data_IF_174174360090
#
_entry.id   IF_174174360090
#
_cell.length_a   1.000
_cell.length_b   1.000
_cell.length_c   1.000
_cell.angle_alpha   90.00
_cell.angle_beta   90.00
_cell.angle_gamma   90.00
#
_symmetry.space_group_name_H-M   'P 1'
#
loop_
_entity.id
_entity.type
_entity.pdbx_description
1 polymer ?
#
# COMPACT_ATOMS: atom_id res chain seq x y z
N UNK A 1 -4.04 8.44 17.40
CA UNK A 1 -3.00 9.16 16.49
C UNK A 1 -1.93 9.59 17.45
N UNK A 2 -0.67 9.40 16.74
CA UNK A 2 0.09 9.32 16.88
C UNK A 2 0.89 10.60 17.35
N UNK A 3 1.50 11.16 18.46
CA UNK A 3 1.98 11.94 19.11
C UNK A 3 2.65 12.91 18.16
N UNK A 4 2.57 14.18 17.82
CA UNK A 4 2.80 14.93 17.26
C UNK A 4 4.32 15.31 17.08
N UNK A 5 4.49 14.97 18.61
CA UNK A 5 6.08 15.12 18.95
C UNK A 5 7.34 14.24 18.45
N UNK A 6 6.14 13.27 18.36
CA UNK A 6 7.45 11.55 17.95
C UNK A 6 7.11 11.75 16.49
N UNK A 7 6.40 12.29 16.00
CA UNK A 7 6.13 12.77 14.07
C UNK A 7 7.18 13.65 13.82
N UNK A 8 7.29 14.75 14.70
CA UNK A 8 8.15 16.09 14.23
C UNK A 8 9.42 15.32 14.48
N UNK A 9 9.74 14.23 15.41
CA UNK A 9 11.41 13.79 16.02
C UNK A 9 11.54 12.89 15.13
N UNK A 10 11.03 11.99 14.49
CA UNK A 10 11.32 11.23 13.07
C UNK A 10 11.65 11.72 12.31
N UNK A 11 10.85 12.92 12.03
CA UNK A 11 11.18 13.62 10.81
C UNK A 11 12.35 14.78 10.82
N UNK A 12 12.67 14.70 11.70
CA UNK A 12 14.30 15.52 12.35
C UNK A 12 15.23 15.07 11.77
N UNK A 13 15.33 13.25 12.23
CA UNK A 13 16.15 12.49 12.39
C UNK A 13 16.17 10.92 11.58
N UNK A 14 15.34 10.70 10.96
CA UNK A 14 15.12 9.89 9.66
C UNK A 14 15.09 10.85 8.39
N UNK A 15 16.75 10.73 7.48
CA UNK A 15 16.15 11.57 6.36
C UNK A 15 16.30 9.68 5.08
N UNK A 16 15.30 9.79 4.58
CA UNK A 16 15.35 8.41 3.73
C UNK A 16 16.91 8.99 2.64
N UNK A 17 17.76 7.28 2.62
CA UNK A 17 18.53 7.75 1.84
C UNK A 17 18.32 7.69 0.01
N UNK A 18 18.33 8.49 -0.20
CA UNK A 18 18.21 8.79 -1.78
C UNK A 18 19.76 9.15 -1.98
N UNK A 19 20.02 8.47 -3.72
CA UNK A 19 20.88 8.66 -4.31
C UNK A 19 20.27 9.52 -5.84
N UNK A 20 21.50 10.25 -5.56
CA UNK A 20 21.21 10.62 -7.01
C UNK A 20 21.29 10.78 -8.34
N UNK A 21 19.88 10.69 -9.14
CA UNK A 21 19.65 9.66 -10.23
C UNK A 21 21.52 10.14 -11.22
N UNK A 22 21.94 10.82 -11.14
CA UNK A 22 23.91 11.24 -11.74
C UNK A 22 24.64 10.39 -11.37
N UNK A 23 24.41 9.87 -10.44
CA UNK A 23 25.00 8.61 -9.72
C UNK A 23 24.64 7.01 -9.52
N UNK A 24 23.67 6.92 -10.06
CA UNK A 24 22.88 5.96 -10.69
C UNK A 24 22.49 5.11 -11.94
N UNK A 25 23.05 6.31 -13.16
CA UNK A 25 22.79 6.33 -14.22
C UNK A 25 24.06 6.48 -14.87
N UNK A 26 24.61 5.18 -16.39
CA UNK A 26 25.68 5.48 -16.40
C UNK A 26 26.39 7.02 -17.32
N UNK A 27 27.66 6.98 -17.28
CA UNK A 27 28.30 8.25 -17.51
C UNK A 27 27.84 8.90 -18.89
N UNK A 28 27.82 9.96 -19.13
CA UNK A 28 26.74 10.26 -20.16
C UNK A 28 25.38 9.96 -20.48
N UNK A 29 24.55 9.57 -19.65
CA UNK A 29 23.04 9.67 -19.41
C UNK A 29 22.44 11.00 -19.57
N UNK A 30 22.16 11.32 -20.56
CA UNK A 30 20.96 12.45 -20.23
C UNK A 30 19.45 12.20 -19.72
N UNK A 31 19.13 12.80 -19.11
CA UNK A 31 17.31 12.72 -18.28
C UNK A 31 16.94 13.04 -18.97
N UNK A 32 15.63 13.49 -18.87
CA UNK A 32 14.48 14.52 -19.27
C UNK A 32 14.47 15.55 -18.15
N UNK A 33 14.31 16.88 -18.30
CA UNK A 33 14.15 17.70 -17.13
C UNK A 33 13.04 17.66 -16.46
N UNK A 34 12.89 18.13 -15.52
CA UNK A 34 11.67 18.28 -14.41
C UNK A 34 10.39 19.27 -14.58
N UNK A 35 9.55 18.93 -15.13
CA UNK A 35 8.42 19.49 -15.93
C UNK A 35 7.53 20.13 -14.67
N UNK A 36 7.22 19.12 -13.68
CA UNK A 36 6.59 19.31 -12.72
C UNK A 36 7.07 19.07 -11.20
N UNK A 37 6.92 20.19 -9.90
CA UNK A 37 7.57 19.66 -8.77
C UNK A 37 6.98 18.89 -7.89
N UNK A 38 7.23 17.98 -7.09
CA UNK A 38 6.78 16.79 -6.93
C UNK A 38 5.84 17.67 -5.64
N UNK A 39 4.94 17.07 -5.30
CA UNK A 39 4.08 18.16 -4.14
C UNK A 39 3.22 16.87 -3.40
N UNK A 40 3.35 17.40 -2.06
CA UNK A 40 2.40 16.82 -0.91
C UNK A 40 1.20 15.72 -1.38
N UNK A 41 1.22 14.55 -1.00
CA UNK A 41 1.87 13.69 0.07
C UNK A 41 3.36 13.18 -0.13
N UNK A 42 4.15 13.24 -1.32
CA UNK A 42 5.32 13.21 -1.35
C UNK A 42 6.20 13.29 -1.27
N UNK A 43 7.62 13.13 -0.81
CA UNK A 43 8.64 14.14 -0.14
C UNK A 43 9.60 14.66 -1.24
N UNK A 44 9.50 15.57 -0.99
CA UNK A 44 9.73 16.27 -2.60
C UNK A 44 11.08 16.40 -3.08
N UNK A 45 11.41 15.73 -4.45
CA UNK A 45 12.96 15.30 -4.90
C UNK A 45 13.32 16.04 -5.62
N UNK A 46 11.86 16.03 -7.07
CA UNK A 46 12.21 16.57 -8.39
C UNK A 46 12.13 18.12 -8.08
N UNK A 47 12.30 18.83 -8.63
CA UNK A 47 11.58 20.17 -8.57
C UNK A 47 11.58 20.73 -10.50
N UNK A 48 10.68 21.26 -10.12
CA UNK A 48 10.35 22.14 -11.75
C UNK A 48 11.77 23.17 -12.42
N UNK A 49 12.02 22.93 -13.59
CA UNK A 49 13.33 23.41 -14.23
C UNK A 49 14.43 22.73 -13.41
N UNK A 50 14.64 22.31 -12.60
CA UNK A 50 15.86 21.59 -12.64
C UNK A 50 16.05 20.14 -12.73
N UNK A 51 17.31 19.66 -12.87
CA UNK A 51 18.17 18.43 -13.45
C UNK A 51 16.53 17.30 -12.35
N UNK A 52 15.96 16.30 -13.41
CA UNK A 52 16.02 15.13 -12.46
C UNK A 52 16.32 14.65 -11.39
N UNK A 53 16.52 14.47 -10.27
CA UNK A 53 17.23 13.57 -9.37
C UNK A 53 17.05 12.25 -8.78
N UNK A 54 15.57 11.66 -9.08
CA UNK A 54 15.52 10.96 -8.86
C UNK A 54 13.83 10.48 -9.81
N UNK A 55 14.25 8.94 -10.53
CA UNK A 55 13.52 7.87 -11.71
C UNK A 55 11.91 8.30 -11.29
N UNK A 56 10.98 8.08 -11.96
CA UNK A 56 9.19 7.61 -11.55
C UNK A 56 9.23 5.88 -11.25
N UNK A 57 8.45 6.10 -10.37
CA UNK A 57 7.76 4.34 -10.42
C UNK A 57 8.59 3.58 -11.69
N UNK A 58 9.32 2.30 -11.38
CA UNK A 58 9.60 1.41 -11.66
C UNK A 58 8.44 0.62 -12.18
N UNK A 59 7.81 0.37 -13.28
CA UNK A 59 6.68 -0.62 -13.46
C UNK A 59 7.27 -1.99 -14.00
N UNK A 60 6.43 -2.71 -13.78
CA UNK A 60 6.85 -3.86 -14.27
C UNK A 60 6.72 -4.43 -15.73
N UNK A 61 5.35 -3.91 -16.35
CA UNK A 61 5.43 -3.72 -17.36
C UNK A 61 5.96 -2.11 -18.49
N UNK A 62 6.51 -3.16 -19.32
CA UNK A 62 7.33 -1.54 -20.08
C UNK A 62 6.28 -1.18 -20.80
N UNK A 63 6.49 0.70 -21.33
CA UNK A 63 6.32 1.35 -22.09
C UNK A 63 4.66 1.76 -20.82
N UNK A 64 4.94 1.50 -19.52
CA UNK A 64 4.06 2.46 -18.89
C UNK A 64 3.93 3.72 -18.70
N UNK A 65 2.99 4.69 -18.19
CA UNK A 65 3.09 5.69 -18.21
C UNK A 65 3.73 6.56 -18.32
N UNK A 66 4.91 6.12 -16.92
CA UNK A 66 5.82 7.16 -16.18
C UNK A 66 7.08 7.10 -17.53
N UNK A 67 7.08 6.09 -18.59
CA UNK A 67 7.65 6.07 -19.84
C UNK A 67 7.19 6.17 -21.37
N UNK A 68 5.93 6.60 -21.10
CA UNK A 68 5.33 7.12 -22.59
C UNK A 68 4.94 8.39 -22.25
N UNK A 69 4.33 9.45 -22.82
CA UNK A 69 3.28 10.41 -22.52
C UNK A 69 1.73 10.19 -23.39
N UNK A 70 1.46 11.36 -23.38
CA UNK A 70 -0.17 10.74 -23.66
C UNK A 70 -0.62 11.02 -25.07
N UNK A 71 0.60 11.28 -25.99
CA UNK A 71 1.00 11.10 -27.22
C UNK A 71 1.83 9.82 -28.05
N UNK A 72 1.86 9.12 -27.11
CA UNK A 72 2.64 8.21 -27.64
C UNK A 72 4.34 8.63 -27.67
N UNK A 73 4.79 9.91 -27.34
CA UNK A 73 6.39 9.96 -27.17
C UNK A 73 6.92 9.58 -25.68
N UNK A 74 7.98 9.95 -25.42
CA UNK A 74 8.68 9.72 -24.59
C UNK A 74 8.10 9.85 -23.41
N UNK A 75 8.27 9.92 -22.34
CA UNK A 75 7.81 10.01 -20.80
C UNK A 75 8.81 10.13 -20.18
N UNK A 76 8.42 10.76 -18.87
CA UNK A 76 9.58 11.67 -17.88
C UNK A 76 10.35 10.94 -17.00
N UNK A 77 10.11 9.42 -17.32
CA UNK A 77 11.33 8.49 -16.75
C UNK A 77 12.33 8.24 -17.90
N UNK A 78 11.97 8.45 -18.69
CA UNK A 78 12.81 8.27 -20.25
C UNK A 78 14.53 8.62 -20.23
N UNK A 79 15.52 7.89 -20.73
CA UNK A 79 16.93 8.05 -20.71
C UNK A 79 17.10 8.36 -22.05
N UNK A 80 18.59 9.17 -22.05
CA UNK A 80 19.02 9.42 -23.84
C UNK A 80 20.57 9.09 -23.05
N UNK A 81 21.09 7.94 -24.14
CA UNK A 81 22.38 7.45 -23.92
C UNK A 81 23.34 8.48 -24.43
N UNK A 82 24.85 8.64 -24.16
CA UNK A 82 25.41 9.84 -25.14
C UNK A 82 25.63 9.25 -26.45
N UNK A 83 25.42 10.02 -27.15
CA UNK A 83 25.28 9.50 -29.10
C UNK A 83 24.15 8.83 -29.67
N UNK A 84 22.90 8.46 -28.76
CA UNK A 84 22.09 7.81 -29.05
C UNK A 84 21.17 9.09 -29.33
N UNK A 85 20.32 9.52 -30.70
CA UNK A 85 19.25 9.88 -31.12
C UNK A 85 17.95 9.74 -30.45
N UNK A 86 17.03 8.57 -29.66
CA UNK A 86 16.17 8.68 -29.27
C UNK A 86 16.31 8.21 -28.03
N UNK A 87 15.01 8.90 -27.07
CA UNK A 87 14.92 7.90 -25.81
C UNK A 87 14.84 7.02 -25.26
N UNK A 88 15.06 6.32 -24.88
CA UNK A 88 15.43 4.60 -23.74
C UNK A 88 14.49 4.51 -22.55
N UNK A 89 14.03 3.37 -21.93
CA UNK A 89 14.30 3.14 -20.67
C UNK A 89 15.11 3.26 -19.83
N UNK A 90 15.76 3.31 -18.45
CA UNK A 90 16.86 2.81 -17.60
C UNK A 90 17.06 1.39 -17.69
N UNK A 91 18.49 1.01 -18.33
CA UNK A 91 18.68 -0.72 -18.49
C UNK A 91 18.11 -1.22 -16.98
N UNK A 92 18.32 -2.64 -16.68
CA UNK A 92 18.64 -3.57 -15.41
C UNK A 92 19.46 -3.25 -14.78
N UNK A 93 20.38 -2.78 -15.07
CA UNK A 93 21.79 -2.34 -14.07
C UNK A 93 21.28 -0.62 -13.34
N UNK A 94 20.41 -0.21 -13.91
CA UNK A 94 20.24 1.54 -13.84
C UNK A 94 19.03 0.84 -12.81
N UNK A 95 17.90 0.38 -13.37
CA UNK A 95 17.20 -0.18 -12.29
C UNK A 95 17.39 -0.65 -10.95
N UNK A 96 18.49 -1.49 -11.12
CA UNK A 96 18.55 -2.27 -10.08
C UNK A 96 19.42 -1.40 -8.60
N UNK A 97 19.39 -0.05 -9.43
CA UNK A 97 20.46 0.75 -8.76
C UNK A 97 19.80 1.26 -8.39
N UNK A 98 18.66 2.49 -8.87
CA UNK A 98 17.99 3.17 -8.70
C UNK A 98 16.65 2.36 -7.17
N UNK A 99 16.32 1.23 -7.26
CA UNK A 99 15.93 0.40 -6.27
C UNK A 99 16.58 0.72 -5.35
N UNK A 100 18.38 0.61 -5.09
CA UNK A 100 18.96 0.52 -3.89
C UNK A 100 19.79 -0.88 -4.30
N UNK A 101 20.20 -1.72 -5.27
CA UNK A 101 20.25 -3.13 -5.00
C UNK A 101 21.84 -2.31 -5.97
N UNK A 102 22.53 -3.76 -6.03
CA UNK A 102 23.71 -3.68 -6.52
C UNK A 102 23.83 -3.98 -7.82
N UNK A 103 24.42 -3.58 -8.88
CA UNK A 103 24.71 -4.31 -10.16
C UNK A 103 24.65 -5.60 -10.03
N UNK A 104 23.91 -5.87 -11.10
CA UNK A 104 23.42 -7.58 -11.56
C UNK A 104 22.63 -8.21 -10.29
N UNK A 105 21.90 -7.50 -9.27
CA UNK A 105 21.51 -7.76 -8.05
C UNK A 105 20.29 -9.25 -8.75
N UNK A 106 19.89 -8.86 -10.13
CA UNK A 106 18.64 -9.84 -10.49
C UNK A 106 19.16 -10.92 -11.32
N UNK A 107 20.18 -10.92 -11.38
CA UNK A 107 20.77 -12.17 -12.12
C UNK A 107 21.57 -12.97 -11.82
N UNK A 108 20.26 -14.17 -12.08
CA UNK A 108 20.14 -15.21 -11.66
C UNK A 108 20.65 -16.37 -12.92
N UNK A 109 20.80 -17.95 -12.75
CA UNK A 109 21.05 -18.52 -13.80
C UNK A 109 19.74 -18.91 -14.07
N UNK A 110 19.43 -19.09 -15.69
CA UNK A 110 17.81 -19.04 -15.98
C UNK A 110 17.44 -18.14 -16.09
N UNK A 111 17.14 -16.90 -15.43
CA UNK A 111 16.19 -15.54 -15.53
C UNK A 111 16.61 -14.99 -16.66
N UNK A 112 15.67 -14.67 -17.42
CA UNK A 112 15.82 -13.62 -18.73
C UNK A 112 15.68 -12.44 -18.26
N UNK A 113 16.33 -11.73 -19.35
CA UNK A 113 15.93 -9.69 -19.10
C UNK A 113 14.58 -9.67 -18.84
N UNK A 114 13.43 -10.12 -19.69
CA UNK A 114 12.49 -10.26 -19.36
C UNK A 114 12.18 -9.97 -18.03
N UNK A 115 12.23 -11.37 -17.44
CA UNK A 115 12.22 -11.25 -15.72
C UNK A 115 12.65 -10.85 -14.73
N UNK A 116 13.97 -10.40 -14.97
CA UNK A 116 14.50 -9.48 -14.61
C UNK A 116 13.74 -7.80 -14.64
N UNK A 117 13.45 -7.49 -15.67
CA UNK A 117 12.55 -6.39 -15.83
C UNK A 117 11.34 -6.56 -15.07
N UNK A 118 10.86 -7.94 -15.11
CA UNK A 118 9.37 -7.71 -14.04
C UNK A 118 9.93 -7.78 -12.96
N UNK A 119 10.62 -8.16 -11.96
CA UNK A 119 11.42 -8.41 -10.97
C UNK A 119 11.93 -6.90 -10.37
N UNK A 120 12.37 -6.05 -11.48
CA UNK A 120 12.51 -4.59 -10.56
C UNK A 120 11.09 -3.88 -10.73
N UNK A 121 10.08 -4.15 -11.60
CA UNK A 121 9.20 -3.34 -11.79
C UNK A 121 8.13 -3.74 -10.61
N UNK A 122 8.02 -4.82 -9.53
CA UNK A 122 7.66 -5.39 -9.14
C UNK A 122 7.99 -5.28 -7.57
N UNK A 123 9.30 -5.63 -7.41
CA UNK A 123 9.97 -5.29 -6.15
C UNK A 123 10.10 -4.07 -5.02
N UNK A 124 10.14 -4.26 -3.83
CA UNK A 124 10.30 -3.20 -3.16
C UNK A 124 11.57 -1.97 -2.92
N UNK A 125 11.23 -0.80 -3.48
CA UNK A 125 12.78 0.43 -3.01
C UNK A 125 12.68 -0.38 -1.97
N UNK A 126 14.56 -0.43 -1.74
CA UNK A 126 15.54 -0.63 -0.52
C UNK A 126 15.58 0.41 0.06
N UNK A 127 15.71 1.73 -0.13
CA UNK A 127 15.62 2.48 0.19
C UNK A 127 14.31 3.14 1.02
N UNK A 128 13.70 2.78 0.62
CA UNK A 128 11.99 3.02 1.02
C UNK A 128 12.09 2.18 2.18
N UNK A 129 12.36 0.88 1.98
CA UNK A 129 12.32 -0.11 3.33
C UNK A 129 13.09 -0.05 4.43
N UNK A 130 14.42 0.62 4.07
CA UNK A 130 15.61 0.68 5.14
C UNK A 130 15.24 2.02 5.49
N UNK A 131 14.23 2.82 5.38
CA UNK A 131 13.78 4.01 5.79
C UNK A 131 12.55 3.52 6.58
N UNK A 132 11.81 2.84 6.12
CA UNK A 132 10.58 2.41 7.00
C UNK A 132 11.30 1.68 7.87
N UNK A 133 11.92 0.90 7.96
CA UNK A 133 12.86 0.05 9.13
C UNK A 133 13.13 0.98 10.30
N UNK A 134 14.06 2.10 9.25
CA UNK A 134 14.46 2.93 10.62
C UNK A 134 13.76 4.10 11.55
N UNK A 135 12.64 4.03 10.76
CA UNK A 135 11.28 4.69 11.44
C UNK A 135 10.59 3.94 12.22
N UNK A 136 10.66 2.14 12.30
CA UNK A 136 10.30 1.59 12.86
C UNK A 136 11.43 0.99 14.33
N UNK A 137 12.39 1.35 14.09
CA UNK A 137 13.31 0.38 15.02
C UNK A 137 13.26 2.14 16.01
N UNK A 138 13.35 3.61 15.45
CA UNK A 138 13.11 4.69 16.55
C UNK A 138 11.98 4.66 17.23
N UNK A 139 11.04 4.57 17.06
CA UNK A 139 9.50 4.10 17.27
C UNK A 139 9.88 2.72 18.69
N UNK A 140 10.07 2.19 18.30
CA UNK A 140 10.50 0.83 18.99
C UNK A 140 10.95 0.87 20.16
N UNK A 141 12.83 1.96 20.02
CA UNK A 141 13.78 2.24 21.18
C UNK A 141 13.01 2.99 22.19
N UNK A 142 12.08 3.98 21.57
CA UNK A 142 11.34 4.56 22.12
C UNK A 142 10.25 4.56 22.94
N UNK A 143 9.31 3.24 22.63
CA UNK A 143 8.68 2.42 23.47
C UNK A 143 9.05 1.57 24.43
N UNK A 144 10.56 1.29 24.31
CA UNK A 144 11.03 0.71 25.02
C UNK A 144 11.94 1.16 26.93
N UNK A 145 12.17 2.37 26.05
CA UNK A 145 13.00 3.47 27.05
C UNK A 145 11.28 4.31 27.68
N UNK A 146 10.54 4.16 27.49
CA UNK A 146 9.20 4.59 27.97
C UNK A 146 8.39 3.72 28.50
N UNK A 147 8.43 2.67 28.53
CA UNK A 147 8.23 1.27 29.60
C UNK A 147 9.23 0.58 30.21
N UNK A 148 10.78 1.20 30.79
CA UNK A 148 11.58 1.24 31.64
C UNK A 148 11.34 2.06 32.09
N UNK A 149 10.93 3.06 31.80
CA UNK A 149 10.54 4.22 32.45
C UNK A 149 9.94 4.06 33.14
N UNK A 150 8.62 3.83 33.08
CA UNK A 150 7.35 3.40 33.76
C UNK A 150 7.23 2.31 34.49
N UNK A 151 7.98 1.38 34.60
CA UNK A 151 8.76 0.32 35.31
C UNK A 151 10.02 0.61 36.44
N UNK A 152 10.39 1.69 36.76
CA UNK A 152 10.82 2.31 37.45
C UNK A 152 10.29 2.71 38.75
N UNK A 153 8.87 3.31 39.10
CA UNK A 153 8.49 3.89 39.76
C UNK A 153 7.72 2.74 40.90
N UNK A 154 7.59 1.48 40.74
CA UNK A 154 7.60 0.61 41.33
C UNK A 154 8.02 -0.53 42.32
N UNK A 155 9.07 -0.02 43.19
CA UNK A 155 9.70 -1.46 43.84
C UNK A 155 10.07 -0.70 45.64
N UNK A 156 9.11 -0.50 46.31
CA UNK A 156 9.20 -1.06 47.30
C UNK A 156 9.30 -2.16 48.02
N UNK A 157 10.76 -2.72 48.36
CA UNK A 157 10.80 -4.06 48.95
C UNK A 157 11.16 -5.38 48.55
N UNK A 158 12.22 -6.08 48.73
CA UNK A 158 12.45 -7.21 48.31
C UNK A 158 14.04 -7.64 48.01
N UNK A 159 14.99 -7.46 48.17
CA UNK A 159 16.03 -8.38 47.96
C UNK A 159 16.18 -9.67 47.09
N UNK A 160 17.06 -9.29 45.74
CA UNK A 160 18.06 -10.38 45.63
C UNK A 160 18.38 -10.10 44.44
N UNK A 161 19.76 -10.62 45.03
CA UNK A 161 21.27 -10.06 44.65
C UNK A 161 21.38 -10.97 42.77
N UNK A 162 22.02 -9.63 41.93
CA UNK A 162 22.33 -10.34 40.41
C UNK A 162 23.18 -10.87 40.40
N UNK A 163 22.85 -11.98 39.46
CA UNK A 163 24.15 -13.09 39.34
C UNK A 163 24.21 -12.50 37.04
N UNK A 164 25.09 -11.72 37.56
CA UNK A 164 26.07 -11.84 36.27
C UNK A 164 26.63 -13.02 35.91
N UNK A 165 26.54 -13.48 34.50
CA UNK A 165 27.88 -14.31 33.80
C UNK A 165 27.57 -14.13 32.53
N UNK A 166 28.36 -13.75 32.22
CA UNK A 166 28.97 -12.80 30.74
C UNK A 166 29.06 -14.27 29.38
N UNK A 167 29.63 -14.16 28.37
CA UNK A 167 29.23 -13.21 27.06
C UNK A 167 29.39 -14.25 26.19
N UNK A 168 28.73 -13.83 24.96
CA UNK A 168 29.06 -14.22 23.49
C UNK A 168 28.72 -14.79 22.74
N UNK A 169 27.60 -14.95 21.53
CA UNK A 169 27.94 -15.51 20.14
C UNK A 169 27.31 -15.04 19.07
N UNK A 170 28.35 -14.49 17.99
CA UNK A 170 27.84 -14.37 16.74
C UNK A 170 27.49 -15.23 15.75
N UNK A 171 26.84 -15.26 14.97
CA UNK A 171 25.93 -16.44 14.56
C UNK A 171 26.69 -16.05 12.76
N UNK A 172 28.27 -16.69 12.39
CA UNK A 172 28.65 -17.23 11.61
C UNK A 172 27.77 -17.59 10.74
N UNK A 173 27.67 -16.72 9.40
CA UNK A 173 27.20 -17.50 8.03
C UNK A 173 28.23 -18.58 7.41
N UNK A 174 27.61 -19.72 7.56
CA UNK A 174 27.98 -20.66 6.72
C UNK A 174 27.57 -21.13 5.14
N UNK A 175 28.25 -21.65 4.39
CA UNK A 175 28.12 -21.44 3.09
C UNK A 175 27.54 -23.16 3.07
N UNK A 176 26.63 -23.55 2.34
CA UNK A 176 26.30 -24.67 2.23
C UNK A 176 26.37 -24.54 0.51
N UNK A 177 27.29 -25.50 0.32
CA UNK A 177 28.14 -25.46 -1.19
C UNK A 177 26.81 -27.14 -1.82
N UNK A 178 26.97 -26.91 -2.76
CA UNK A 178 26.13 -28.00 -3.52
C UNK A 178 27.11 -28.23 -5.10
N UNK A 179 28.06 -29.23 -5.07
CA UNK A 179 28.26 -29.62 -5.84
C UNK A 179 27.37 -30.00 -7.58
N UNK A 180 27.91 -29.75 -8.24
CA UNK A 180 27.09 -29.74 -9.82
C UNK A 180 27.14 -31.54 -10.52
N UNK A 181 26.16 -31.62 -11.09
CA UNK A 181 26.00 -32.38 -11.82
C UNK A 181 25.65 -32.28 -13.17
N UNK A 182 26.61 -33.07 -14.01
CA UNK A 182 27.05 -32.69 -15.21
C UNK A 182 25.86 -33.30 -16.41
N UNK A 183 25.51 -32.24 -17.38
CA UNK A 183 25.10 -32.51 -18.98
C UNK A 183 24.46 -33.44 -19.40
N UNK A 184 23.50 -32.92 -20.11
CA UNK A 184 22.98 -33.50 -21.60
C UNK A 184 21.94 -32.78 -22.06
N UNK A 185 21.57 -32.13 -22.71
CA UNK A 185 21.90 -32.29 -24.79
C UNK A 185 20.72 -32.13 -25.19
N UNK A 186 19.99 -31.15 -26.11
CA UNK A 186 18.69 -31.33 -26.45
C UNK A 186 18.68 -29.69 -27.31
N UNK A 187 18.23 -29.68 -28.23
CA UNK A 187 18.15 -28.53 -29.03
C UNK A 187 16.45 -28.70 -29.08
N UNK A 188 15.72 -27.80 -29.47
CA UNK A 188 14.99 -27.85 -30.30
C UNK A 188 13.74 -25.98 -30.74
N UNK A 189 13.70 -25.96 -31.77
CA UNK A 189 13.17 -24.24 -32.23
C UNK A 189 11.87 -24.15 -32.22
N UNK A 190 11.57 -22.35 -31.92
CA UNK A 190 10.51 -22.27 -32.45
C UNK A 190 9.19 -22.53 -33.37
N UNK A 191 8.06 -22.62 -33.02
CA UNK A 191 7.05 -21.15 -32.55
C UNK A 191 5.51 -21.45 -32.12
N UNK A 192 4.81 -20.44 -32.79
CA UNK A 192 4.31 -19.13 -31.54
C UNK A 192 2.53 -19.80 -31.55
N UNK A 193 2.37 -19.07 -30.04
CA UNK A 193 0.45 -18.32 -30.22
C UNK A 193 0.05 -19.05 -29.02
N UNK A 194 -0.38 -18.35 -27.99
CA UNK A 194 -0.99 -18.35 -27.04
C UNK A 194 -0.96 -17.32 -25.30
N UNK A 195 -1.38 -16.63 -25.84
CA UNK A 195 -1.65 -15.65 -24.75
C UNK A 195 -2.18 -16.49 -23.64
N UNK A 196 -1.74 -16.90 -21.93
CA UNK A 196 -2.48 -15.99 -20.96
C UNK A 196 -2.20 -15.52 -20.44
N UNK A 197 -2.45 -13.91 -20.30
CA UNK A 197 -2.75 -13.01 -19.02
C UNK A 197 -3.04 -13.80 -17.76
N UNK A 198 -2.06 -14.32 -17.33
CA UNK A 198 -2.05 -14.86 -16.04
C UNK A 198 -1.79 -14.19 -15.13
N UNK A 199 -2.68 -13.53 -14.43
CA UNK A 199 -2.52 -12.17 -13.67
C UNK A 199 -1.69 -13.25 -12.01
N UNK A 200 -0.62 -13.07 -11.83
CA UNK A 200 0.30 -14.13 -10.36
C UNK A 200 -0.52 -12.94 -9.20
N UNK A 201 -2.04 -13.30 -9.14
CA UNK A 201 -2.39 -12.76 -7.53
C UNK A 201 -1.08 -12.76 -5.92
N UNK A 202 -0.97 -12.23 -5.83
CA UNK A 202 -0.47 -12.38 -4.65
C UNK A 202 -0.89 -12.53 -3.54
N UNK A 203 -0.86 -13.10 -2.46
CA UNK A 203 -1.77 -13.70 -1.81
C UNK A 203 -2.44 -12.67 -1.26
N UNK A 204 -3.72 -11.77 -1.43
CA UNK A 204 -4.49 -10.50 -0.83
C UNK A 204 -4.65 -11.13 0.85
N UNK A 205 -4.47 -10.19 1.61
CA UNK A 205 -4.31 -10.85 3.01
C UNK A 205 -5.85 -11.56 3.12
N UNK A 206 -6.12 -12.26 4.45
CA UNK A 206 -7.11 -13.08 4.36
C UNK A 206 -8.77 -11.87 4.84
N UNK A 207 -8.78 -11.18 5.34
CA UNK A 207 -9.44 -10.08 5.51
C UNK A 207 -9.67 -10.03 3.92
N UNK A 208 -8.91 -9.47 3.32
CA UNK A 208 -9.30 -8.70 1.50
C UNK A 208 -10.72 -10.05 1.15
N UNK A 209 -10.53 -10.96 0.83
CA UNK A 209 -10.88 -12.62 0.28
C UNK A 209 -11.98 -12.28 1.32
N UNK A 210 -12.51 -12.29 2.39
CA UNK A 210 -13.48 -12.37 3.14
C UNK A 210 -14.58 -11.28 2.71
N UNK A 211 -13.89 -10.08 2.74
CA UNK A 211 -14.60 -8.54 2.76
C UNK A 211 -14.92 -8.81 1.18
N UNK A 212 -14.54 -9.22 0.10
CA UNK A 212 -14.53 -9.03 -1.47
C UNK A 212 -15.62 -10.20 -1.72
N UNK A 213 -15.91 -11.59 -1.09
CA UNK A 213 -17.02 -12.33 -0.86
C UNK A 213 -18.18 -11.98 -0.61
N UNK A 214 -18.39 -10.88 0.22
CA UNK A 214 -19.27 -10.63 1.08
C UNK A 214 -20.00 -9.37 0.12
N UNK A 215 -18.85 -8.79 -0.50
CA UNK A 215 -19.07 -7.46 -1.18
C UNK A 215 -19.76 -7.75 -2.72
N UNK A 216 -19.31 -8.92 -3.01
CA UNK A 216 -19.78 -9.36 -4.58
C UNK A 216 -21.36 -10.35 -4.28
N UNK A 217 -21.62 -10.56 -3.43
CA UNK A 217 -23.06 -11.22 -3.44
C UNK A 217 -24.02 -10.06 -2.90
N UNK A 218 -23.31 -8.98 -2.65
CA UNK A 218 -24.49 -7.69 -2.18
C UNK A 218 -24.62 -6.79 -3.37
N UNK A 219 -23.83 -6.55 -3.96
CA UNK A 219 -23.45 -5.63 -5.15
C UNK A 219 -24.78 -6.59 -6.07
N UNK A 220 -25.06 -7.64 -6.65
CA UNK A 220 -25.90 -8.05 -7.41
C UNK A 220 -27.42 -7.99 -6.38
N UNK A 221 -28.05 -7.38 -6.02
CA UNK A 221 -29.10 -6.92 -5.17
C UNK A 221 -29.83 -5.82 -5.69
N UNK A 222 -29.35 -4.91 -7.05
CA UNK A 222 -29.20 -3.56 -7.21
C UNK A 222 -30.82 -3.04 -6.85
N UNK A 223 -31.81 -3.63 -5.90
CA UNK A 223 -33.08 -2.84 -5.92
C UNK A 223 -33.26 -2.06 -4.85
N UNK A 224 -31.83 -2.33 -3.76
CA UNK A 224 -32.22 -1.44 -2.56
C UNK A 224 -32.03 -0.30 -2.23
N UNK A 225 -32.50 0.62 -1.54
CA UNK A 225 -32.14 2.12 -1.22
C UNK A 225 -30.91 2.12 0.05
N UNK A 226 -29.95 3.34 -0.29
CA UNK A 226 -29.36 3.48 1.00
C UNK A 226 -29.53 2.95 1.85
N UNK A 227 -28.72 2.86 3.53
CA UNK A 227 -29.30 2.63 4.78
C UNK A 227 -29.79 4.36 5.30
N UNK A 228 -28.77 5.09 4.35
CA UNK A 228 -28.77 6.18 4.95
C UNK A 228 -30.48 7.33 4.20
N UNK A 229 -30.95 6.46 3.71
CA UNK A 229 -32.53 6.76 2.42
C UNK A 229 -33.29 6.16 3.19
N UNK A 230 -33.25 5.05 3.88
CA UNK A 230 -34.28 4.08 4.40
C UNK A 230 -34.97 4.66 5.75
N UNK A 231 -35.72 5.59 5.87
CA UNK A 231 -36.78 6.38 6.93
C UNK A 231 -36.89 5.22 7.85
N UNK A 232 -37.22 4.20 7.84
CA UNK A 232 -37.97 3.25 9.06
C UNK A 232 -37.04 2.53 9.49
N UNK A 233 -35.95 2.19 8.91
CA UNK A 233 -34.42 1.43 9.27
C UNK A 233 -33.56 2.46 10.45
N UNK A 234 -33.48 3.57 9.66
CA UNK A 234 -32.81 4.65 11.20
C UNK A 234 -34.05 4.90 12.42
N UNK A 235 -35.13 5.17 11.87
CA UNK A 235 -35.89 5.04 13.14
C UNK A 235 -36.48 3.83 13.72
N UNK A 236 -36.00 3.19 13.38
CA UNK A 236 -35.90 1.86 14.21
C UNK A 236 -34.45 1.69 15.18
N UNK A 237 -33.13 1.99 13.82
CA UNK A 237 -32.04 1.28 14.70
C UNK A 237 -32.02 3.14 16.13
N UNK A 238 -32.70 3.69 16.02
CA UNK A 238 -32.63 4.98 16.97
C UNK A 238 -33.62 5.08 18.15
N UNK A 239 -34.93 4.43 17.94
CA UNK A 239 -36.35 4.54 19.05
C UNK A 239 -36.14 2.80 19.40
N UNK A 240 -35.95 1.54 18.68
CA UNK A 240 -35.78 0.47 18.69
C UNK A 240 -37.52 -0.08 18.52
N UNK A 241 -38.30 0.83 17.66
CA UNK A 241 -39.73 0.84 18.05
C UNK A 241 -39.86 0.50 16.93
N UNK A 242 -41.25 -0.03 16.63
CA UNK A 242 -41.71 -0.41 15.17
C UNK A 242 -41.98 0.70 14.29
N UNK A 243 -41.59 1.35 13.37
CA UNK A 243 -41.91 2.36 12.35
C UNK A 243 -43.26 1.95 12.39
N UNK A 244 -43.88 3.53 11.95
CA UNK A 244 -45.56 3.55 11.72
C UNK A 244 -45.54 3.36 10.55
N UNK A 245 -46.90 2.78 10.51
CA UNK A 245 -47.45 1.87 9.07
C UNK A 245 -46.74 0.76 8.54
N UNK A 246 -45.70 -0.01 9.68
CA UNK A 246 -45.79 -1.25 9.70
C UNK A 246 -46.05 -1.99 11.26
N UNK A 247 -47.00 -2.89 10.74
CA UNK A 247 -47.20 -4.15 11.44
C UNK A 247 -46.26 -4.79 12.19
N UNK A 248 -45.95 -5.11 13.59
CA UNK A 248 -45.29 -6.40 14.24
C UNK A 248 -45.54 -7.65 13.26
N UNK A 249 -44.41 -8.63 13.31
CA UNK A 249 -44.70 -9.76 12.35
C UNK A 249 -45.12 -10.14 11.32
N UNK A 250 -45.22 -8.70 10.25
CA UNK A 250 -45.16 -8.64 9.01
C UNK A 250 -43.83 -9.10 8.29
N UNK A 251 -43.69 -9.08 6.74
CA UNK A 251 -42.38 -9.77 6.23
C UNK A 251 -41.93 -8.88 6.19
N UNK A 252 -42.45 -7.53 6.13
CA UNK A 252 -41.33 -5.72 6.32
C UNK A 252 -40.41 -5.58 7.69
N UNK A 253 -41.69 -5.99 8.31
CA UNK A 253 -40.70 -5.84 9.82
C UNK A 253 -39.87 -7.22 9.89
N UNK A 254 -40.20 -8.55 9.31
CA UNK A 254 -38.97 -9.57 9.80
C UNK A 254 -37.82 -9.14 8.71
N UNK A 255 -37.68 -8.30 7.56
CA UNK A 255 -36.63 -8.25 6.71
C UNK A 255 -36.32 -7.23 7.31
N UNK A 256 -36.56 -5.90 8.04
CA UNK A 256 -36.07 -4.85 8.25
C UNK A 256 -35.39 -5.06 9.94
N UNK A 257 -35.90 -5.50 10.71
CA UNK A 257 -34.87 -6.29 11.91
C UNK A 257 -34.20 -7.27 11.60
N UNK A 258 -34.20 -7.97 10.69
CA UNK A 258 -32.82 -9.32 10.19
C UNK A 258 -31.70 -8.28 9.71
N UNK A 259 -32.32 -6.94 8.66
CA UNK A 259 -30.72 -5.79 8.38
C UNK A 259 -30.57 -5.23 9.62
N UNK A 260 -31.39 -4.62 10.56
CA UNK A 260 -30.86 -3.79 11.43
C UNK A 260 -30.16 -4.23 12.55
N UNK A 261 -30.11 -5.55 12.37
CA UNK A 261 -29.26 -6.73 13.62
C UNK A 261 -27.59 -6.58 12.89
N UNK A 262 -27.07 -6.22 11.79
CA UNK A 262 -25.57 -6.02 11.17
C UNK A 262 -25.65 -4.57 11.27
N UNK A 263 -26.75 -3.15 11.99
CA UNK A 263 -26.10 -1.91 11.89
C UNK A 263 -26.41 -1.43 13.40
N UNK A 264 -25.56 -0.54 13.66
CA UNK A 264 -25.29 -0.08 14.62
C UNK A 264 -25.50 1.94 14.63
N UNK A 265 -26.02 2.49 15.08
CA UNK A 265 -25.90 4.31 15.43
C UNK A 265 -25.39 4.27 16.83
N UNK A 266 -24.21 4.89 16.55
CA UNK A 266 -23.27 5.44 17.57
C UNK A 266 -23.60 6.58 18.09
N UNK A 267 -23.48 7.27 19.04
CA UNK A 267 -23.52 8.70 19.43
C UNK A 267 -22.06 9.47 19.12
N UNK A 268 -21.82 10.56 18.68
CA UNK A 268 -20.60 11.14 18.04
C UNK A 268 -20.66 12.72 18.58
N UNK A 269 -19.12 13.22 18.81
CA UNK A 269 -19.42 14.92 19.21
C UNK A 269 -20.37 15.57 17.64
N UNK A 270 -20.50 15.05 16.97
CA UNK A 270 -21.03 15.77 15.67
C UNK A 270 -22.28 15.26 15.66
N UNK A 271 -22.71 14.57 15.80
CA UNK A 271 -24.66 13.85 15.59
C UNK A 271 -23.99 12.81 15.91
N UNK A 272 -24.83 11.56 14.75
CA UNK A 272 -25.23 10.29 14.82
C UNK A 272 -24.07 9.48 13.66
N UNK A 273 -23.19 8.31 14.42
CA UNK A 273 -22.31 7.53 13.19
C UNK A 273 -22.71 6.46 13.03
N UNK A 274 -23.39 6.16 11.55
CA UNK A 274 -23.59 4.65 11.75
C UNK A 274 -22.48 3.58 11.09
N UNK A 275 -22.77 2.24 12.00
CA UNK A 275 -21.43 1.37 11.74
C UNK A 275 -22.12 -0.09 11.30
N UNK A 276 -21.38 -0.84 9.83
CA UNK A 276 -22.37 -1.39 9.55
C UNK A 276 -21.29 -3.30 10.07
N UNK A 277 -21.97 -4.07 10.56
CA UNK A 277 -21.23 -5.37 10.97
C UNK A 277 -20.86 -5.88 9.53
N UNK A 278 -19.70 -6.55 9.59
CA UNK A 278 -19.41 -7.62 8.90
C UNK A 278 -18.38 -8.74 8.57
N UNK A 279 -18.46 -8.97 9.82
CA UNK A 279 -17.51 -10.03 10.93
C UNK A 279 -18.02 -9.70 12.54
N UNK A 280 -18.52 -10.95 13.11
CA UNK A 280 -18.62 -10.35 14.49
C UNK A 280 -17.64 -9.32 15.25
N UNK A 281 -16.28 -9.48 14.96
CA UNK A 281 -15.64 -8.55 15.23
C UNK A 281 -14.80 -7.13 14.46
N UNK A 282 -15.89 -7.08 13.24
CA UNK A 282 -15.09 -5.99 12.35
C UNK A 282 -17.04 -5.18 12.18
N UNK A 283 -16.42 -3.87 12.51
CA UNK A 283 -17.31 -3.25 12.39
C UNK A 283 -16.73 -1.79 11.30
N UNK A 284 -17.70 -1.29 10.38
CA UNK A 284 -16.93 -0.53 9.47
C UNK A 284 -18.17 0.77 9.82
N UNK A 285 -17.60 2.13 9.26
CA UNK A 285 -18.71 2.83 9.27
C UNK A 285 -19.29 3.47 7.86
N UNK A 286 -19.98 3.78 8.06
CA UNK A 286 -21.20 4.23 6.83
C UNK A 286 -21.54 5.25 6.95
N UNK A 287 -20.53 5.89 5.45
CA UNK A 287 -21.14 7.68 5.46
C UNK A 287 -22.21 7.72 4.81
N UNK A 288 -22.93 9.08 5.14
CA UNK A 288 -23.16 9.48 4.77
C UNK A 288 -23.33 10.23 3.05
N UNK A 289 -24.29 9.84 2.10
CA UNK A 289 -23.63 9.55 0.70
C UNK A 289 -23.34 11.28 0.11
N UNK A 290 -24.18 12.41 0.93
CA UNK A 290 -23.68 13.37 0.50
C UNK A 290 -21.50 13.57 0.77
N UNK A 291 -21.05 12.78 2.02
CA UNK A 291 -20.18 12.84 2.42
C UNK A 291 -19.14 11.85 1.76
N UNK A 292 -19.31 10.89 1.02
CA UNK A 292 -18.41 10.31 -0.28
C UNK A 292 -18.09 10.43 -0.45
N UNK A 293 -18.24 11.29 -1.20
CA UNK A 293 -17.36 11.84 -2.60
C UNK A 293 -16.23 13.22 -1.90
N UNK A 294 -16.51 13.42 -1.05
CA UNK A 294 -15.34 14.63 -0.31
C UNK A 294 -13.94 13.57 0.53
N UNK A 295 -15.03 12.64 0.93
CA UNK A 295 -14.11 11.52 1.45
C UNK A 295 -13.17 10.57 1.33
N UNK A 296 -13.63 10.03 -0.62
CA UNK A 296 -12.99 9.54 -1.37
C UNK A 296 -11.68 10.58 -1.98
N UNK A 297 -12.08 11.70 -2.43
CA UNK A 297 -11.28 12.99 -2.78
C UNK A 297 -10.00 13.13 -1.72
N UNK A 298 -10.42 13.56 -0.65
CA UNK A 298 -9.81 13.49 0.66
C UNK A 298 -8.70 12.37 0.83
N UNK A 299 -9.17 11.03 0.80
CA UNK A 299 -8.56 9.80 0.87
C UNK A 299 -7.34 9.83 -0.35
N UNK A 300 -8.11 10.06 -1.30
CA UNK A 300 -6.91 9.92 -2.64
C UNK A 300 -6.05 11.00 -2.45
N UNK A 301 -6.26 11.97 -2.17
CA UNK A 301 -5.00 13.21 -2.42
C UNK A 301 -4.65 13.26 -0.76
N UNK A 302 -4.99 12.33 0.24
CA UNK A 302 -4.08 12.10 1.42
C UNK A 302 -2.73 11.15 0.83
N UNK A 303 -2.90 10.19 0.52
CA UNK A 303 -2.31 9.16 0.02
C UNK A 303 -1.69 9.27 -1.32
N UNK A 304 -1.54 10.25 -1.89
CA UNK A 304 -0.98 10.33 -3.07
C UNK A 304 -1.65 9.94 -4.29
N UNK A 305 -2.82 10.18 -4.72
CA UNK A 305 -3.17 10.03 -6.17
C UNK A 305 -3.43 8.46 -6.12
N UNK A 306 -3.29 7.51 -6.01
CA UNK A 306 -3.50 6.23 -5.97
C UNK A 306 -4.43 6.01 -7.05
N UNK A 307 -4.16 5.03 -7.80
CA UNK A 307 -5.92 4.82 -8.71
C UNK A 307 -6.28 4.28 -7.59
N UNK A 308 -7.80 3.97 -8.82
CA UNK A 308 -8.80 3.38 -7.75
C UNK A 308 -8.97 2.59 -6.72
N UNK A 309 -8.15 1.05 -7.41
CA UNK A 309 -8.11 0.03 -7.00
C UNK A 309 -7.56 0.30 -5.24
N UNK A 310 -6.54 0.90 -5.44
CA UNK A 310 -5.57 1.19 -4.22
C UNK A 310 -6.38 1.87 -2.96
N UNK A 311 -7.23 3.26 -3.52
CA UNK A 311 -7.82 4.16 -2.82
C UNK A 311 -9.01 3.63 -2.15
N UNK A 312 -9.85 2.02 -2.89
CA UNK A 312 -10.90 1.63 -2.28
C UNK A 312 -9.79 0.44 -1.64
N UNK A 313 -9.11 -0.05 -1.18
CA UNK A 313 -8.21 -0.71 -0.21
C UNK A 313 -8.28 -0.20 0.57
N UNK A 314 -7.83 1.34 0.90
CA UNK A 314 -7.49 2.14 2.14
C UNK A 314 -8.94 2.58 2.55
N UNK A 315 -9.91 2.66 2.02
CA UNK A 315 -11.09 3.19 2.23
C UNK A 315 -12.09 2.10 3.28
N UNK A 316 -11.52 1.01 2.82
CA UNK A 316 -12.45 -0.09 2.82
C UNK A 316 -11.32 -0.81 4.43
N UNK A 317 -10.50 0.01 4.65
CA UNK A 317 -9.97 -0.19 6.53
C UNK A 317 -10.92 0.42 7.28
N UNK A 318 -11.74 1.27 7.15
CA UNK A 318 -12.54 1.99 8.09
C UNK A 318 -14.17 2.38 7.78
N UNK A 319 -14.31 2.23 6.54
CA UNK A 319 -15.20 2.36 5.72
C UNK A 319 -16.15 1.44 4.68
N UNK A 320 -17.12 1.44 4.96
CA UNK A 320 -17.90 0.90 3.82
C UNK A 320 -19.38 1.29 3.68
N UNK A 321 -19.67 1.20 2.10
CA UNK A 321 -20.87 1.71 1.80
C UNK A 321 -21.33 1.07 0.27
N UNK A 322 -22.73 0.77 0.14
CA UNK A 322 -23.10 -0.02 -0.93
C UNK A 322 -22.82 0.81 -2.35
N UNK A 323 -22.05 0.28 -3.20
CA UNK A 323 -21.85 0.51 -4.31
C UNK A 323 -20.38 1.27 -4.48
N UNK A 324 -19.71 1.10 -3.05
CA UNK A 324 -18.14 1.81 -3.23
C UNK A 324 -17.16 1.33 -4.32
N UNK A 325 -17.40 0.26 -5.03
CA UNK A 325 -16.22 0.19 -5.61
C UNK A 325 -17.03 1.24 -7.42
N UNK A 326 -18.16 1.56 -7.65
CA UNK A 326 -18.48 1.80 -8.40
C UNK A 326 -17.92 3.49 -8.30
N UNK A 327 -17.95 4.10 -7.26
CA UNK A 327 -17.92 5.42 -6.83
C UNK A 327 -16.39 5.88 -5.75
N UNK A 328 -15.39 4.86 -5.57
CA UNK A 328 -14.02 5.16 -5.71
C UNK A 328 -13.22 4.95 -6.50
#
# INVERSE_FOLDING_TARGET
LADSRILQHIMTHVTPPVKDLADILEPGTEVRPVVYTDHHPYYSLNKAGQPRRVLPTLMATPESYAFRDEHGGSGSGMVRRRGATHWEEPNIPERERALGYTTNHTLAPGVTLRQRHVLTGNCMDAFVMQSIMAVAAHLSHRHHLCSTAVASHTVLGGETTPRYTEPIMEPTLQAAAMTPATAAGGEAELSPGGDPSDNMELPESPLADTLQLAEVAEQLTHSRPDVWEDTDMLTYLRTGRIPDGMTAGSPAFYNLRRRARRYQLRPHSGGERLFRQLSPEVWKEVPPPAARAELVASMHNAVGHFGRARTRSLLLNHYWWRGMAQQA
#
